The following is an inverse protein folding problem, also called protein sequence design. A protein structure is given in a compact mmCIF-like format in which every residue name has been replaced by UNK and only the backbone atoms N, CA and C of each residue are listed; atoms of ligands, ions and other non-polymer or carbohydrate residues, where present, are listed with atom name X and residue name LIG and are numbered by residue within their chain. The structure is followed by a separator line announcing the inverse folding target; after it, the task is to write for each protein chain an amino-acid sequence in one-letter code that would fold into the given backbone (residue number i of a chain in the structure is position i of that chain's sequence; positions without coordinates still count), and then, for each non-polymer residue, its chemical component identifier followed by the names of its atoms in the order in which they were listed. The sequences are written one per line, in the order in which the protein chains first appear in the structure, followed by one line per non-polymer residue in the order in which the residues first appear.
data_IF_383562843937
#
_entry.id   IF_383562843937
#
_cell.length_a   1.000
_cell.length_b   1.000
_cell.length_c   1.000
_cell.angle_alpha   90.00
_cell.angle_beta   90.00
_cell.angle_gamma   90.00
#
_symmetry.space_group_name_H-M   'P 1'
#
loop_
_entity.id
_entity.type
_entity.pdbx_description
1 polymer ?
#
# COMPACT_ATOMS: atom_id res chain seq x y z
N UNK A 1 40.97 70.63 15.34
CA UNK A 1 39.53 70.09 14.51
C UNK A 1 39.92 69.24 13.82
N UNK A 2 39.83 67.93 14.13
CA UNK A 2 40.16 66.50 13.78
C UNK A 2 38.63 66.32 12.71
N UNK A 3 38.43 65.69 11.84
CA UNK A 3 37.64 65.39 11.26
C UNK A 3 37.56 63.71 11.33
N UNK A 4 36.94 62.91 12.09
CA UNK A 4 36.46 61.33 12.16
C UNK A 4 36.10 61.02 10.65
N UNK A 5 36.91 59.98 9.95
CA UNK A 5 35.93 59.49 8.89
C UNK A 5 35.68 58.38 9.01
N UNK A 6 34.18 58.25 8.92
CA UNK A 6 33.55 56.72 9.13
C UNK A 6 33.49 55.99 8.09
N UNK A 7 34.11 55.09 8.57
CA UNK A 7 34.32 53.75 7.44
C UNK A 7 33.46 52.85 7.82
N UNK A 8 32.10 53.29 6.25
CA UNK A 8 31.10 52.07 6.55
C UNK A 8 32.22 50.17 6.17
N UNK A 9 31.77 49.59 6.96
CA UNK A 9 32.33 48.20 6.71
C UNK A 9 30.93 47.88 6.16
N UNK A 10 30.73 47.30 4.45
CA UNK A 10 29.67 46.53 4.08
C UNK A 10 30.20 44.90 4.20
N UNK A 11 29.94 44.22 5.33
CA UNK A 11 29.64 42.72 5.38
C UNK A 11 28.63 42.48 4.26
N UNK A 12 28.88 42.16 3.49
CA UNK A 12 28.87 41.49 2.54
C UNK A 12 28.44 39.86 3.47
N UNK A 13 26.71 39.89 3.42
CA UNK A 13 26.27 38.44 4.05
C UNK A 13 26.24 37.44 3.17
N UNK A 14 27.19 36.74 2.67
CA UNK A 14 26.78 35.63 1.21
C UNK A 14 26.45 34.67 2.15
N UNK A 15 24.89 34.52 2.03
CA UNK A 15 24.07 33.37 2.07
C UNK A 15 24.40 32.40 1.08
N UNK A 16 25.39 31.49 2.00
CA UNK A 16 25.79 30.23 1.02
C UNK A 16 24.52 29.45 1.63
N UNK A 17 23.44 29.10 0.32
CA UNK A 17 22.41 28.05 0.28
C UNK A 17 23.32 26.77 0.07
N UNK A 18 23.58 26.04 1.58
CA UNK A 18 23.48 25.00 1.29
C UNK A 18 22.35 24.42 1.00
N UNK A 19 21.89 23.66 -0.92
CA UNK A 19 21.33 23.06 -0.59
C UNK A 19 21.92 21.75 -0.19
N UNK A 20 20.97 21.06 1.16
CA UNK A 20 21.33 19.86 1.39
C UNK A 20 20.53 18.70 0.02
N UNK A 21 21.73 18.14 -0.42
CA UNK A 21 21.58 17.08 -1.19
C UNK A 21 21.12 16.08 0.13
N UNK A 22 19.56 16.11 0.32
CA UNK A 22 19.52 14.51 0.77
C UNK A 22 19.86 13.63 0.20
N UNK A 23 20.96 12.59 0.42
CA UNK A 23 21.48 11.05 -0.11
C UNK A 23 20.18 10.90 0.38
N UNK A 24 18.97 10.78 -0.71
CA UNK A 24 18.10 9.94 -0.78
C UNK A 24 18.84 8.07 -0.50
N UNK A 25 18.11 7.69 0.48
CA UNK A 25 18.69 6.59 0.54
C UNK A 25 17.69 5.49 -0.36
N UNK A 26 19.16 4.96 -1.45
CA UNK A 26 18.06 3.93 -2.27
C UNK A 26 17.46 2.50 -1.72
N UNK A 27 16.16 2.38 -1.73
CA UNK A 27 15.64 1.82 -1.35
C UNK A 27 15.87 0.78 -2.36
N UNK A 28 16.23 -0.35 -1.75
CA UNK A 28 16.65 -2.23 -2.01
C UNK A 28 15.67 -3.00 -1.85
N UNK A 29 14.65 -2.86 -2.36
CA UNK A 29 13.61 -3.65 -2.30
C UNK A 29 13.65 -4.96 -3.52
N UNK A 30 13.23 -5.99 -2.58
CA UNK A 30 13.76 -7.33 -3.73
C UNK A 30 12.18 -7.56 -4.73
N UNK A 31 12.09 -7.00 -5.71
CA UNK A 31 11.42 -6.40 -7.00
C UNK A 31 11.26 -7.55 -7.97
N UNK A 32 10.41 -7.78 -9.00
CA UNK A 32 10.12 -8.49 -10.19
C UNK A 32 11.12 -7.94 -11.10
N UNK A 33 12.18 -8.62 -11.79
CA UNK A 33 12.51 -8.05 -13.45
C UNK A 33 11.66 -7.80 -14.15
N UNK A 34 11.63 -6.80 -15.33
CA UNK A 34 10.96 -6.31 -16.37
C UNK A 34 10.58 -7.46 -17.12
N UNK A 35 11.21 -8.69 -17.16
CA UNK A 35 11.17 -10.10 -17.84
C UNK A 35 9.90 -10.44 -17.25
N UNK A 36 9.51 -10.16 -15.86
CA UNK A 36 8.73 -11.35 -15.30
C UNK A 36 7.61 -10.59 -14.88
N UNK A 37 7.73 -9.10 -15.10
CA UNK A 37 6.67 -8.64 -15.33
C UNK A 37 6.10 -8.56 -17.03
N UNK A 38 6.62 -8.57 -17.97
CA UNK A 38 6.13 -8.54 -19.26
C UNK A 38 5.64 -10.32 -19.78
N UNK A 39 5.93 -11.14 -19.04
CA UNK A 39 5.64 -12.45 -18.52
C UNK A 39 4.38 -12.49 -17.86
N UNK A 40 3.97 -11.97 -16.90
CA UNK A 40 3.25 -11.66 -16.38
C UNK A 40 1.38 -10.92 -16.82
N UNK A 41 1.86 -10.26 -17.70
CA UNK A 41 1.13 -9.60 -18.71
C UNK A 41 1.75 -9.25 -20.47
N UNK A 42 1.58 -10.29 -21.24
CA UNK A 42 2.03 -10.95 -21.89
C UNK A 42 1.70 -9.58 -23.25
N UNK A 43 0.28 -8.83 -22.89
CA UNK A 43 -0.02 -7.60 -23.64
C UNK A 43 0.78 -6.49 -23.56
N UNK A 44 1.30 -6.37 -22.14
CA UNK A 44 1.84 -5.50 -21.89
C UNK A 44 3.28 -4.87 -23.02
N UNK A 45 3.26 -3.55 -22.97
CA UNK A 45 5.02 -3.31 -23.57
C UNK A 45 5.57 -2.24 -22.25
N UNK A 46 6.73 -3.05 -21.44
CA UNK A 46 6.67 -2.87 -20.41
C UNK A 46 7.79 -0.90 -20.68
N UNK A 47 8.93 -1.46 -21.87
CA UNK A 47 9.22 0.13 -21.76
C UNK A 47 8.31 1.53 -22.43
N UNK A 48 7.29 1.11 -23.00
CA UNK A 48 5.98 2.45 -22.71
C UNK A 48 5.40 2.97 -22.09
N UNK A 49 5.65 1.32 -20.93
CA UNK A 49 4.85 2.30 -19.62
C UNK A 49 6.11 2.89 -18.62
N UNK A 50 7.16 2.62 -18.88
CA UNK A 50 8.68 3.24 -18.35
C UNK A 50 8.20 4.87 -18.61
N UNK A 51 8.03 5.08 -20.17
CA UNK A 51 7.86 6.42 -20.50
C UNK A 51 6.76 7.24 -20.04
N UNK A 52 5.47 6.44 -19.78
CA UNK A 52 4.21 7.07 -18.86
C UNK A 52 4.08 7.13 -18.08
N UNK A 53 5.23 6.52 -17.13
CA UNK A 53 5.52 7.28 -15.57
C UNK A 53 5.18 8.86 -15.55
N UNK A 54 3.85 8.27 -14.21
CA UNK A 54 3.80 10.28 -13.82
C UNK A 54 5.54 10.66 -13.50
N UNK A 55 5.01 11.16 -13.80
CA UNK A 55 6.68 12.64 -13.71
C UNK A 55 6.78 12.98 -12.43
N UNK A 56 5.89 13.13 -11.53
CA UNK A 56 5.99 13.48 -9.55
C UNK A 56 6.05 12.13 -8.96
N UNK A 57 5.90 10.83 -9.73
CA UNK A 57 6.22 9.72 -9.28
C UNK A 57 7.64 9.45 -8.77
N UNK A 58 8.16 8.96 -7.67
CA UNK A 58 9.44 8.61 -7.16
C UNK A 58 9.15 7.34 -6.05
N UNK A 59 10.30 6.26 -6.20
CA UNK A 59 10.19 4.98 -5.70
C UNK A 59 10.32 5.06 -4.16
N UNK A 60 10.70 6.15 -3.96
CA UNK A 60 10.83 6.45 -2.30
C UNK A 60 10.07 7.43 -1.67
N UNK A 61 8.65 7.21 -2.33
CA UNK A 61 7.42 7.91 -2.11
C UNK A 61 6.84 7.47 -0.97
N UNK A 62 6.71 7.60 0.65
CA UNK A 62 6.45 7.06 1.70
C UNK A 62 5.33 6.29 1.74
N UNK A 63 4.18 6.78 0.66
CA UNK A 63 2.88 6.12 0.30
C UNK A 63 3.11 4.64 -0.41
N UNK A 64 3.96 4.56 -1.05
CA UNK A 64 4.92 3.76 -1.89
C UNK A 64 5.60 2.54 -1.11
N UNK A 65 5.70 2.90 -0.21
CA UNK A 65 6.30 1.58 1.13
C UNK A 65 6.04 0.11 0.84
N UNK A 66 7.40 -0.86 0.44
CA UNK A 66 6.49 -1.98 0.17
C UNK A 66 6.67 -3.03 1.30
N UNK A 67 5.79 -3.77 1.75
CA UNK A 67 5.43 -4.17 2.93
C UNK A 67 5.24 -5.73 2.21
N UNK A 68 6.06 -6.43 2.53
CA UNK A 68 5.67 -7.88 2.07
C UNK A 68 6.98 -9.29 2.54
N UNK A 69 6.47 -10.30 1.99
CA UNK A 69 7.63 -11.81 2.86
C UNK A 69 8.61 -11.55 2.67
N UNK A 70 8.80 -10.76 1.38
CA UNK A 70 10.37 -10.60 0.64
C UNK A 70 10.87 -9.09 1.43
N UNK A 71 9.87 -8.16 1.68
CA UNK A 71 10.53 -6.88 2.45
C UNK A 71 9.66 -6.28 3.45
N UNK A 72 10.33 -7.20 4.59
CA UNK A 72 9.69 -6.97 5.73
C UNK A 72 9.92 -5.31 6.41
N UNK A 73 8.76 -4.98 7.19
CA UNK A 73 9.11 -3.57 7.93
C UNK A 73 9.75 -3.50 8.77
N UNK A 74 11.19 -3.10 7.94
CA UNK A 74 11.97 -2.68 9.30
C UNK A 74 12.04 -1.17 10.16
N UNK A 75 10.83 -0.59 9.97
CA UNK A 75 10.88 0.74 10.32
C UNK A 75 10.93 0.10 11.80
N UNK A 76 11.42 1.16 13.09
CA UNK A 76 11.43 1.62 14.32
C UNK A 76 10.30 2.48 14.76
N UNK A 77 10.06 2.93 13.59
CA UNK A 77 9.19 4.17 14.24
C UNK A 77 7.83 3.83 13.63
N UNK A 78 6.68 4.34 14.68
CA UNK A 78 5.30 4.16 14.36
C UNK A 78 4.74 4.55 13.45
N UNK A 79 3.47 4.16 12.45
CA UNK A 79 3.64 4.98 11.34
C UNK A 79 2.54 6.50 12.46
N UNK A 80 2.31 7.23 11.62
CA UNK A 80 1.48 8.50 11.80
C UNK A 80 0.27 8.47 11.65
N UNK A 81 -0.44 7.78 13.25
CA UNK A 81 -1.95 7.11 13.15
C UNK A 81 -3.21 8.00 13.58
N UNK A 82 -4.01 8.28 12.68
CA UNK A 82 -5.64 9.22 13.20
C UNK A 82 -6.22 7.48 13.38
N UNK A 83 -7.42 8.03 14.05
CA UNK A 83 -8.80 8.01 14.53
C UNK A 83 -9.74 8.10 13.40
N UNK A 84 -10.59 7.46 13.27
CA UNK A 84 -11.87 7.70 12.00
C UNK A 84 -12.93 7.79 13.52
N UNK A 85 -14.20 8.06 13.18
CA UNK A 85 -15.21 8.02 13.64
C UNK A 85 -15.91 7.35 14.73
N UNK A 86 -15.40 5.97 13.77
CA UNK A 86 -16.21 4.73 14.29
C UNK A 86 -15.34 3.85 15.01
N UNK A 87 -13.80 4.52 15.14
CA UNK A 87 -12.62 4.09 16.74
C UNK A 87 -11.77 3.30 15.81
N UNK A 88 -12.02 2.98 14.32
CA UNK A 88 -10.33 2.28 13.47
C UNK A 88 -10.14 3.30 13.34
N UNK A 89 -8.19 3.13 13.29
CA UNK A 89 -7.09 3.19 13.30
C UNK A 89 -6.73 2.98 12.09
N UNK A 90 -6.42 4.24 11.26
CA UNK A 90 -5.45 4.01 9.99
C UNK A 90 -4.39 5.17 9.69
N UNK A 91 -3.05 4.86 9.37
CA UNK A 91 -2.22 6.84 8.89
C UNK A 91 -3.20 7.41 8.52
N UNK A 92 -2.47 8.61 8.96
CA UNK A 92 -3.51 9.88 8.88
C UNK A 92 -3.88 10.79 7.47
N UNK A 93 -3.08 10.41 6.62
CA UNK A 93 -3.09 10.32 5.01
C UNK A 93 -4.14 9.59 4.49
N UNK A 94 -4.93 8.44 5.05
CA UNK A 94 -5.66 7.54 4.86
C UNK A 94 -7.25 8.01 4.74
N UNK A 95 -7.73 8.56 5.97
CA UNK A 95 -8.35 8.96 6.65
C UNK A 95 -9.48 9.62 5.64
N UNK A 96 -8.87 10.95 5.42
CA UNK A 96 -10.01 11.58 4.47
C UNK A 96 -10.06 10.99 2.67
N UNK A 97 -9.48 10.47 1.87
CA UNK A 97 -9.49 9.16 0.85
C UNK A 97 -10.50 8.24 1.37
N UNK A 98 -10.45 7.79 2.38
CA UNK A 98 -11.58 7.01 2.62
C UNK A 98 -13.05 7.10 2.82
N UNK A 99 -13.29 8.60 4.01
CA UNK A 99 -14.53 8.81 3.69
C UNK A 99 -15.03 9.35 2.40
N UNK A 100 -14.11 10.17 1.63
CA UNK A 100 -14.69 10.75 0.13
C UNK A 100 -14.89 8.86 -0.79
N UNK A 101 -14.58 8.09 -0.45
CA UNK A 101 -14.59 6.74 -0.96
C UNK A 101 -16.05 6.51 -0.63
N UNK A 102 -16.02 6.53 0.72
CA UNK A 102 -16.90 6.02 1.27
C UNK A 102 -18.84 6.70 0.93
N UNK A 103 -17.94 7.85 0.77
CA UNK A 103 -19.47 9.12 0.44
C UNK A 103 -19.81 8.97 -1.07
N UNK A 104 -18.63 8.35 -2.34
CA UNK A 104 -19.14 8.25 -3.31
C UNK A 104 -19.98 7.11 -3.73
N UNK A 105 -19.25 5.94 -2.66
CA UNK A 105 -20.16 4.34 -2.74
C UNK A 105 -21.47 4.75 -2.47
N UNK A 106 -21.50 5.59 -1.40
CA UNK A 106 -23.09 5.44 -1.02
C UNK A 106 -23.88 6.72 -1.86
N UNK A 107 -23.33 7.47 -2.52
CA UNK A 107 -23.97 7.68 -3.64
C UNK A 107 -25.11 6.91 -4.99
N UNK A 108 -23.91 6.03 -4.99
CA UNK A 108 -24.22 4.71 -6.08
C UNK A 108 -24.56 3.37 -5.30
N UNK A 109 -25.47 3.90 -4.60
CA UNK A 109 -25.66 2.95 -3.22
C UNK A 109 -25.39 1.71 -2.22
N UNK A 110 -23.58 1.84 -2.25
CA UNK A 110 -23.29 0.53 -1.60
C UNK A 110 -22.48 1.36 -0.50
N UNK A 111 -22.86 0.26 0.53
CA UNK A 111 -22.17 1.07 1.86
C UNK A 111 -20.98 -0.23 2.53
N UNK A 112 -20.05 0.43 3.21
CA UNK A 112 -19.23 -0.65 3.69
C UNK A 112 -18.99 -0.94 5.24
N UNK A 113 -18.07 -1.98 5.51
CA UNK A 113 -17.86 -1.90 6.44
C UNK A 113 -16.19 -1.73 6.46
N UNK A 114 -15.68 -1.01 7.54
CA UNK A 114 -13.69 -1.23 7.46
C UNK A 114 -14.09 -2.98 8.48
N UNK A 115 -13.33 -3.32 8.23
CA UNK A 115 -13.43 -5.18 9.28
C UNK A 115 -11.74 -5.25 9.78
N UNK A 116 -10.90 -4.17 8.82
CA UNK A 116 -9.49 -4.21 9.75
C UNK A 116 -8.90 -2.63 8.88
N UNK A 117 -7.81 -1.98 10.00
CA UNK A 117 -7.03 -0.88 10.09
C UNK A 117 -5.80 -1.55 10.04
N UNK A 118 -5.14 -0.59 10.92
CA UNK A 118 -3.93 -0.49 11.49
C UNK A 118 -3.91 -1.76 12.30
N UNK A 119 -2.89 -2.77 12.37
CA UNK A 119 -2.88 -3.66 12.97
C UNK A 119 -1.16 -3.62 13.74
N UNK A 120 -0.61 -3.46 14.76
CA UNK A 120 0.52 -3.73 15.90
C UNK A 120 1.43 -4.92 15.28
N UNK A 121 2.53 -5.27 15.30
CA UNK A 121 3.48 -6.43 15.17
C UNK A 121 2.93 -7.52 15.47
N UNK A 122 2.36 -6.76 17.35
CA UNK A 122 2.12 -8.34 17.76
C UNK A 122 0.81 -8.50 18.15
N UNK A 123 -0.09 -7.77 17.58
CA UNK A 123 -1.77 -8.48 17.01
C UNK A 123 -1.64 -8.64 15.65
N UNK A 124 -1.00 -8.85 14.86
CA UNK A 124 -0.75 -9.58 13.73
C UNK A 124 0.05 -10.93 14.01
N UNK A 125 0.91 -10.69 14.88
CA UNK A 125 1.33 -12.46 15.33
C UNK A 125 0.39 -12.87 15.87
N UNK A 126 -0.43 -12.47 16.74
CA UNK A 126 -1.62 -12.99 17.50
C UNK A 126 -2.59 -13.28 16.52
N UNK A 127 -2.80 -12.44 15.39
CA UNK A 127 -4.08 -13.36 14.47
C UNK A 127 -3.12 -14.39 14.10
N UNK A 128 -2.30 -14.16 13.50
CA UNK A 128 -1.64 -15.54 12.84
C UNK A 128 -1.79 -16.42 13.66
N UNK A 129 -1.45 -16.42 15.14
CA UNK A 129 -1.43 -17.71 15.75
C UNK A 129 -2.92 -17.86 15.56
N UNK A 130 -3.72 -17.39 16.11
CA UNK A 130 -5.19 -17.69 16.07
C UNK A 130 -5.51 -18.88 15.22
N UNK A 131 -5.36 -17.95 13.77
CA UNK A 131 -5.64 -18.97 12.33
C UNK A 131 -4.65 -20.26 12.30
N UNK A 132 -3.65 -20.30 12.95
CA UNK A 132 -2.78 -21.92 12.86
C UNK A 132 -3.64 -22.69 14.11
N UNK A 133 -3.89 -21.86 14.75
CA UNK A 133 -4.71 -22.63 16.15
C UNK A 133 -5.86 -23.34 15.86
N UNK A 134 -6.61 -22.52 14.90
CA UNK A 134 -7.84 -22.98 14.18
C UNK A 134 -7.86 -24.05 13.20
N UNK A 135 -7.12 -23.93 12.60
CA UNK A 135 -6.32 -25.42 11.37
C UNK A 135 -5.82 -26.13 12.16
N UNK A 136 -5.60 -26.44 13.37
CA UNK A 136 -4.87 -27.10 13.94
C UNK A 136 -6.01 -27.98 14.64
N UNK A 137 -7.11 -27.23 14.79
CA UNK A 137 -8.59 -27.67 15.85
C UNK A 137 -9.27 -28.55 14.78
N UNK A 138 -8.76 -28.11 13.65
CA UNK A 138 -9.90 -28.99 12.54
C UNK A 138 -8.74 -29.93 12.05
N UNK A 139 -7.93 -30.26 12.46
CA UNK A 139 -7.26 -31.47 12.24
C UNK A 139 -5.84 -31.79 11.55
N UNK A 140 -5.48 -30.39 10.82
CA UNK A 140 -4.59 -30.30 10.34
C UNK A 140 -3.41 -30.76 11.12
N UNK A 141 -1.84 -31.12 10.00
CA UNK A 141 -0.52 -31.05 10.91
C UNK A 141 -0.51 -29.45 11.02
N UNK A 142 0.45 -29.46 12.38
CA UNK A 142 1.49 -27.97 12.32
C UNK A 142 1.84 -27.53 11.10
N UNK A 143 2.81 -28.42 9.89
CA UNK A 143 2.87 -28.03 8.62
C UNK A 143 2.11 -27.45 7.80
N UNK A 144 1.20 -28.35 7.83
CA UNK A 144 0.06 -27.64 6.97
C UNK A 144 -0.65 -27.07 7.27
N UNK A 145 -1.15 -26.56 8.90
CA UNK A 145 -1.55 -25.36 9.09
C UNK A 145 -1.24 -24.64 8.82
N UNK A 146 0.35 -23.77 9.42
CA UNK A 146 1.02 -23.29 8.75
C UNK A 146 1.20 -22.71 7.64
N UNK A 147 1.16 -23.84 6.47
CA UNK A 147 1.32 -23.54 5.26
C UNK A 147 -0.16 -23.08 4.68
N UNK A 148 -1.16 -23.46 4.94
CA UNK A 148 -2.35 -22.58 4.88
C UNK A 148 -2.59 -21.44 5.48
N UNK A 149 -2.29 -20.78 6.59
CA UNK A 149 -1.74 -19.72 7.10
C UNK A 149 -1.07 -18.93 6.17
N UNK A 150 -0.14 -19.22 6.10
CA UNK A 150 1.20 -18.11 5.02
C UNK A 150 0.14 -17.63 3.71
N UNK A 151 -1.03 -18.55 3.39
CA UNK A 151 -1.43 -17.95 1.50
C UNK A 151 -2.06 -16.55 2.34
N UNK A 152 -2.77 -16.37 3.47
CA UNK A 152 -3.55 -15.19 3.51
C UNK A 152 -2.84 -14.18 4.88
N UNK A 153 -2.12 -15.05 5.90
CA UNK A 153 -1.66 -13.99 6.83
C UNK A 153 -0.28 -14.00 6.76
N UNK A 154 0.40 -12.51 6.36
CA UNK A 154 1.82 -12.20 6.58
C UNK A 154 2.39 -12.81 8.00
N UNK A 155 3.60 -13.02 8.01
CA UNK A 155 4.53 -12.86 9.24
C UNK A 155 4.18 -11.84 9.58
N UNK A 156 4.31 -11.64 11.40
CA UNK A 156 4.11 -10.00 11.55
C UNK A 156 4.86 -9.42 11.19
N UNK A 157 5.98 -8.95 10.89
CA UNK A 157 6.89 -7.68 10.59
C UNK A 157 6.67 -8.02 8.82
N UNK A 158 5.74 -9.10 8.18
CA UNK A 158 5.49 -8.64 6.74
C UNK A 158 3.87 -8.18 6.27
N UNK A 159 3.10 -7.85 7.14
CA UNK A 159 1.32 -7.32 6.86
C UNK A 159 2.01 -5.27 6.56
N UNK A 160 1.09 -5.46 5.91
CA UNK A 160 0.94 -4.02 5.10
C UNK A 160 -0.05 -3.29 6.25
N UNK A 161 -0.96 -3.89 7.04
CA UNK A 161 -1.49 -3.18 8.28
C UNK A 161 -0.79 -3.10 9.44
N UNK A 162 1.02 -3.09 9.41
CA UNK A 162 1.86 -2.50 10.19
C UNK A 162 1.59 -1.23 10.01
N UNK A 163 1.93 -0.75 8.34
CA UNK A 163 1.97 0.69 7.96
C UNK A 163 0.65 1.42 8.36
N UNK A 164 -0.36 0.91 8.62
CA UNK A 164 -1.20 1.83 8.48
C UNK A 164 -2.14 2.07 6.76
N UNK A 165 -1.67 1.96 6.16
CA UNK A 165 -1.80 2.23 4.88
C UNK A 165 -2.88 1.17 4.51
N UNK A 166 -3.07 0.02 4.86
CA UNK A 166 -3.50 -1.13 4.18
C UNK A 166 -5.24 -1.13 5.02
N UNK A 167 -5.72 -1.20 4.61
CA UNK A 167 -7.82 -1.38 5.30
C UNK A 167 -8.28 -2.51 4.22
N UNK A 168 -9.49 -3.46 5.06
CA UNK A 168 -9.84 -4.44 4.77
C UNK A 168 -11.54 -4.01 4.93
N UNK A 169 -12.15 -3.92 3.02
CA UNK A 169 -13.49 -3.26 3.56
C UNK A 169 -14.04 -4.36 2.68
N UNK A 170 -15.36 -4.43 3.52
CA UNK A 170 -16.64 -4.99 3.18
C UNK A 170 -17.67 -4.51 2.70
N UNK A 171 -18.58 -5.02 2.10
CA UNK A 171 -20.05 -4.50 1.64
C UNK A 171 -20.95 -4.86 2.48
N UNK A 172 -21.60 -4.14 3.26
CA UNK A 172 -22.61 -4.09 4.36
C UNK A 172 -23.56 -5.24 4.35
N UNK A 173 -23.95 -5.86 2.94
CA UNK A 173 -24.69 -6.63 2.45
C UNK A 173 -24.54 -8.35 2.08
N UNK A 174 -22.89 -8.04 2.41
CA UNK A 174 -22.57 -9.45 2.12
C UNK A 174 -22.20 -9.58 4.01
N UNK A 175 -21.67 -8.72 4.88
CA UNK A 175 -21.52 -8.73 5.77
C UNK A 175 -23.00 -9.41 7.07
N UNK A 176 -23.74 -8.89 6.70
CA UNK A 176 -25.12 -8.63 6.78
C UNK A 176 -25.72 -10.25 6.84
N UNK A 177 -25.51 -10.85 5.57
CA UNK A 177 -25.79 -11.92 4.90
C UNK A 177 -24.72 -13.22 5.73
N UNK A 178 -24.00 -12.84 6.60
CA UNK A 178 -23.05 -13.67 7.36
C UNK A 178 -21.62 -14.04 6.72
N UNK A 179 -21.40 -13.25 5.42
CA UNK A 179 -20.02 -13.00 4.65
C UNK A 179 -18.82 -13.01 5.32
N UNK A 180 -17.74 -13.52 4.96
CA UNK A 180 -16.57 -13.44 6.12
C UNK A 180 -15.18 -12.66 5.06
N UNK A 181 -14.22 -12.49 4.94
CA UNK A 181 -13.07 -12.32 4.34
C UNK A 181 -12.51 -13.64 3.68
N UNK A 182 -13.37 -13.74 2.15
CA UNK A 182 -13.29 -14.81 1.35
C UNK A 182 -13.34 -14.46 0.16
N UNK A 183 -12.76 -15.60 -0.82
CA UNK A 183 -13.09 -15.18 -3.00
C UNK A 183 -14.01 -14.68 -2.83
N UNK A 184 -15.28 -14.96 -2.84
CA UNK A 184 -16.26 -15.51 -3.15
C UNK A 184 -16.86 -14.06 -2.90
N UNK A 185 -16.55 -13.18 -1.71
CA UNK A 185 -16.98 -12.04 -2.33
C UNK A 185 -16.70 -11.14 -3.30
N UNK A 186 -15.59 -11.10 -4.33
CA UNK A 186 -15.53 -10.68 -5.53
C UNK A 186 -17.02 -10.92 -6.47
N UNK A 187 -17.64 -11.45 -6.37
CA UNK A 187 -19.04 -11.68 -7.25
C UNK A 187 -20.08 -10.81 -6.83
N UNK A 188 -19.70 -10.24 -5.79
CA UNK A 188 -20.84 -9.26 -5.12
C UNK A 188 -20.23 -7.82 -6.38
N UNK A 189 -21.79 -6.92 -6.24
CA UNK A 189 -21.99 -5.71 -6.75
C UNK A 189 -20.96 -4.69 -6.39
N UNK A 190 -21.06 -4.77 -4.83
CA UNK A 190 -20.25 -4.27 -3.97
C UNK A 190 -18.59 -4.13 -4.07
N UNK A 191 -18.46 -5.43 -4.11
CA UNK A 191 -16.88 -5.92 -4.39
C UNK A 191 -16.48 -5.44 -6.10
N UNK A 192 -17.21 -5.12 -6.59
CA UNK A 192 -17.05 -5.08 -8.42
C UNK A 192 -16.84 -3.35 -8.41
N UNK A 193 -17.68 -2.96 -7.56
CA UNK A 193 -17.67 -1.24 -7.80
C UNK A 193 -16.46 -0.67 -6.65
N UNK A 194 -15.88 -1.49 -5.52
CA UNK A 194 -14.42 -1.12 -4.80
C UNK A 194 -13.20 -1.23 -5.91
N UNK A 195 -13.42 -2.43 -6.58
CA UNK A 195 -12.09 -2.85 -7.17
C UNK A 195 -12.44 -1.49 -9.12
N UNK A 196 -13.31 -1.30 -9.02
CA UNK A 196 -13.48 -0.66 -10.69
C UNK A 196 -13.47 1.23 -10.10
N UNK A 197 -13.07 1.06 -8.47
CA UNK A 197 -13.75 2.78 -8.18
C UNK A 197 -12.46 3.22 -7.40
N UNK A 198 -12.17 2.25 -6.31
CA UNK A 198 -11.04 2.68 -5.18
C UNK A 198 -10.19 3.50 -6.17
N UNK A 199 -9.26 3.07 -7.06
CA UNK A 199 -8.22 3.72 -7.55
C UNK A 199 -8.16 5.76 -7.40
N UNK A 200 -9.49 6.06 -7.55
CA UNK A 200 -9.70 7.04 -7.85
C UNK A 200 -9.87 7.96 -6.70
N UNK A 201 -9.39 7.01 -5.38
CA UNK A 201 -9.48 7.72 -3.94
C UNK A 201 -8.26 7.48 -3.68
N UNK A 202 -7.39 7.06 -4.37
CA UNK A 202 -5.77 6.64 -3.95
C UNK A 202 -5.76 5.37 -3.55
N UNK A 203 -6.84 4.46 -3.56
CA UNK A 203 -6.76 2.80 -3.27
C UNK A 203 -6.55 1.81 -4.41
N UNK A 204 -5.74 0.99 -4.40
CA UNK A 204 -5.37 -0.36 -4.92
C UNK A 204 -6.24 -1.64 -4.58
N UNK A 205 -6.71 -1.98 -5.26
CA UNK A 205 -7.29 -3.87 -4.62
C UNK A 205 -5.82 -4.37 -4.56
N UNK A 206 -4.91 -5.01 -3.95
CA UNK A 206 -3.63 -4.93 -3.46
C UNK A 206 -3.24 -6.60 -4.07
N UNK A 207 -3.57 -7.32 -3.60
CA UNK A 207 -4.35 -8.56 -4.31
C UNK A 207 -4.53 -9.28 -5.23
N UNK A 208 -4.25 -9.14 -6.46
CA UNK A 208 -5.13 -9.16 -7.51
C UNK A 208 -5.14 -10.56 -8.28
N UNK A 209 -6.27 -11.13 -8.75
CA UNK A 209 -6.55 -12.66 -9.16
C UNK A 209 -5.34 -12.93 -10.67
N UNK A 210 -4.72 -13.76 -10.51
CA UNK A 210 -3.70 -14.03 -11.22
C UNK A 210 -2.35 -13.37 -11.40
N UNK A 211 -2.11 -12.55 -10.02
CA UNK A 211 -0.77 -11.82 -9.64
C UNK A 211 -0.33 -12.51 -8.41
N UNK A 212 -0.50 -13.73 -7.89
CA UNK A 212 0.05 -14.42 -6.65
C UNK A 212 1.41 -14.44 -7.07
N UNK A 213 2.23 -14.85 -8.04
CA UNK A 213 3.49 -15.43 -8.15
C UNK A 213 4.04 -13.77 -7.87
N UNK A 214 3.97 -12.49 -8.25
CA UNK A 214 4.50 -11.60 -8.08
C UNK A 214 4.46 -11.12 -6.58
N UNK A 215 2.93 -10.73 -6.14
CA UNK A 215 2.43 -10.42 -4.95
C UNK A 215 3.07 -11.43 -3.34
N UNK A 216 2.59 -12.69 -4.07
CA UNK A 216 3.10 -13.93 -2.74
C UNK A 216 2.03 -13.95 -1.93
N UNK A 217 1.49 -13.51 -2.13
CA UNK A 217 -0.31 -13.83 -1.79
C UNK A 217 -1.63 -14.22 -2.37
N UNK A 218 -2.36 -15.09 -1.80
CA UNK A 218 -3.63 -15.37 -2.61
C UNK A 218 -4.58 -14.11 -3.09
N UNK A 219 -5.82 -14.35 -4.01
CA UNK A 219 -6.21 -13.06 -4.16
C UNK A 219 -7.04 -12.54 -3.18
N UNK A 220 -7.56 -11.31 -2.61
CA UNK A 220 -8.08 -11.11 -1.62
C UNK A 220 -8.88 -9.65 -1.58
N UNK A 221 -10.30 -9.86 -2.49
CA UNK A 221 -11.27 -9.17 -2.87
C UNK A 221 -11.44 -7.83 -1.91
N UNK A 222 -11.08 -7.95 -0.81
CA UNK A 222 -11.50 -7.13 0.45
C UNK A 222 -10.58 -6.32 0.93
N UNK A 223 -9.06 -6.64 0.76
CA UNK A 223 -7.61 -5.50 0.84
C UNK A 223 -7.73 -4.49 0.23
N UNK A 224 -7.60 -3.89 0.32
CA UNK A 224 -6.98 -2.53 0.05
C UNK A 224 -5.78 -1.77 0.38
N UNK A 225 -4.85 -1.17 -0.26
CA UNK A 225 -3.68 -0.51 -0.18
C UNK A 225 -3.79 1.06 -0.22
N UNK A 226 -3.80 2.08 0.45
CA UNK A 226 -3.73 3.37 0.03
C UNK A 226 -1.69 4.34 -0.54
N UNK A 227 -2.36 4.32 -2.06
CA UNK A 227 -0.56 4.89 -2.68
C UNK A 227 -1.12 5.79 -3.10
N UNK A 228 -2.21 6.95 -2.99
CA UNK A 228 -2.50 8.21 -3.45
C UNK A 228 -3.04 8.00 -4.69
N UNK A 229 -3.47 9.31 -5.02
CA UNK A 229 -4.46 9.08 -6.69
C UNK A 229 -3.56 9.50 -7.66
N UNK A 230 -2.69 9.71 -7.92
CA UNK A 230 -1.90 9.61 -8.89
C UNK A 230 -0.97 8.37 -8.97
N UNK A 231 -0.50 7.57 -8.40
CA UNK A 231 -0.16 6.27 -8.49
C UNK A 231 -1.23 5.12 -8.27
N UNK A 232 -2.13 5.23 -8.05
CA UNK A 232 -3.31 4.36 -7.91
C UNK A 232 -4.07 4.53 -9.06
N UNK A 233 -4.27 5.55 -9.79
CA UNK A 233 -4.91 5.51 -11.10
C UNK A 233 -3.97 4.68 -12.35
N UNK A 234 -2.38 5.26 -12.04
CA UNK A 234 -1.73 4.70 -13.31
C UNK A 234 -1.39 3.00 -13.08
N UNK A 235 -1.37 2.52 -11.97
CA UNK A 235 -1.59 1.11 -11.46
C UNK A 235 -3.05 0.25 -11.68
N UNK A 236 -4.10 1.00 -11.26
CA UNK A 236 -5.07 0.75 -12.08
C UNK A 236 -5.21 0.97 -13.68
N UNK A 237 -5.40 1.78 -14.13
CA UNK A 237 -5.57 1.48 -15.85
C UNK A 237 -3.82 0.59 -16.20
N UNK A 238 -3.42 0.50 -15.83
CA UNK A 238 -1.85 -0.55 -16.50
C UNK A 238 -2.49 -2.04 -15.52
N UNK A 239 -3.07 -2.45 -15.11
CA UNK A 239 -3.53 -3.64 -14.64
C UNK A 239 -1.79 -4.16 -13.57
N UNK A 240 -1.33 -3.35 -13.04
CA UNK A 240 -0.37 -3.33 -12.17
C UNK A 240 -0.27 -3.78 -10.60
N UNK A 241 0.50 -4.54 -10.38
CA UNK A 241 0.60 -4.32 -8.71
C UNK A 241 1.48 -3.58 -8.46
N UNK A 242 1.61 -3.37 -6.93
CA UNK A 242 2.31 -2.78 -6.41
C UNK A 242 3.76 -2.85 -6.95
N UNK A 243 4.67 -3.95 -6.61
CA UNK A 243 5.90 -4.47 -6.87
C UNK A 243 6.38 -4.41 -8.24
N UNK A 244 4.96 -4.32 -9.39
CA UNK A 244 5.67 -4.15 -10.29
C UNK A 244 5.75 -2.79 -10.99
N UNK A 245 5.09 -1.74 -10.42
CA UNK A 245 5.15 -0.44 -10.42
C UNK A 245 6.15 0.17 -9.84
N UNK A 246 6.77 -0.51 -8.51
CA UNK A 246 7.88 -0.10 -8.29
C UNK A 246 9.21 -0.57 -8.78
N UNK A 247 9.05 -1.40 -9.65
CA UNK A 247 9.79 -2.22 -10.57
C UNK A 247 10.26 -0.88 -11.71
N UNK A 248 9.10 -0.76 -12.74
CA UNK A 248 9.44 0.23 -13.33
C UNK A 248 9.65 1.59 -12.68
N UNK A 249 9.24 1.99 -11.96
CA UNK A 249 9.71 3.38 -11.13
C UNK A 249 11.37 3.30 -10.91
N UNK A 250 11.61 2.11 -9.93
CA UNK A 250 13.46 2.19 -10.26
C UNK A 250 14.09 1.37 -11.48
N UNK A 251 13.61 1.40 -12.56
CA UNK A 251 13.97 1.35 -13.49
C UNK A 251 14.02 2.60 -14.57
N UNK A 252 13.03 3.45 -14.46
CA UNK A 252 13.18 4.72 -14.98
C UNK A 252 14.10 5.59 -14.33
N UNK A 253 14.43 5.61 -12.78
CA UNK A 253 15.21 6.09 -12.03
C UNK A 253 17.00 5.87 -11.98
N UNK A 254 16.84 4.78 -12.71
CA UNK A 254 18.23 4.10 -13.23
C UNK A 254 19.07 4.43 -14.19
N UNK A 255 18.27 5.08 -14.89
CA UNK A 255 18.48 5.69 -16.81
C UNK A 255 18.49 7.11 -16.58
#
# INVERSE_FOLDING_TARGET
MQKKKLIYLLLACSMFLQASLAVQAKINYKLPSLEEIQTSNKDMKVDALIEKLPVTAHSNDPLLKLVNKNNPNSDKEEPELAWDSYGYIYHKDLVKPLEDLMEAAAKDGFYYRVVSGYRSVEEQENNRNLSIQNYLAQGLSQADAESVTNQYFAPADASEHTTGLAIDLLGTEWLDNGGELEASYSETDSAKWLANNAHRFGFILRYQQNKESITGYNFEPWHFRYVGKVHAGFIYENGLTLEEYLALLAKKESN
#
